data_IF_256363797853
#
_entry.id   IF_256363797853
#
_cell.length_a   1.000
_cell.length_b   1.000
_cell.length_c   1.000
_cell.angle_alpha   90.00
_cell.angle_beta   90.00
_cell.angle_gamma   90.00
#
_symmetry.space_group_name_H-M   'P 1'
#
loop_
_entity.id
_entity.type
_entity.pdbx_description
1 polymer ?
#
# COMPACT_ATOMS: atom_id res chain seq x y z
N UNK A 1 0.06 100.79 8.05
CA UNK A 1 0.77 100.39 7.28
C UNK A 1 1.56 99.23 7.91
N UNK A 2 2.47 99.64 9.04
CA UNK A 2 3.63 98.65 9.40
C UNK A 2 2.23 97.66 10.32
N UNK A 3 1.37 98.46 11.18
CA UNK A 3 0.28 97.53 11.93
C UNK A 3 -0.17 96.20 11.38
N UNK A 4 -0.65 97.05 10.22
CA UNK A 4 -1.53 95.73 9.07
C UNK A 4 -0.81 94.86 8.59
N UNK A 5 0.55 95.08 8.36
CA UNK A 5 1.50 93.75 7.71
C UNK A 5 1.23 92.93 9.02
N UNK A 6 2.12 93.44 9.98
CA UNK A 6 2.10 92.30 11.18
C UNK A 6 0.55 91.74 11.62
N UNK A 7 -0.09 92.07 11.32
CA UNK A 7 -1.54 91.71 11.92
C UNK A 7 -1.60 90.39 10.73
N UNK A 8 -1.44 90.52 9.46
CA UNK A 8 -1.82 89.48 8.51
C UNK A 8 -0.32 88.15 8.58
N UNK A 9 0.88 89.09 9.15
CA UNK A 9 1.74 88.05 9.29
C UNK A 9 1.49 86.84 10.52
N UNK A 10 0.89 87.58 11.44
CA UNK A 10 0.75 86.99 12.43
C UNK A 10 -0.81 85.63 12.46
N UNK A 11 -1.36 86.22 11.29
CA UNK A 11 -2.35 85.49 11.19
C UNK A 11 -1.81 84.29 10.59
N UNK A 12 -1.49 84.63 9.21
CA UNK A 12 -0.37 83.17 8.62
C UNK A 12 0.20 82.76 8.85
N UNK A 13 1.42 82.95 10.43
CA UNK A 13 2.07 81.81 11.27
C UNK A 13 0.61 80.89 11.60
N UNK A 14 -0.29 81.99 12.75
CA UNK A 14 -1.42 81.07 13.18
C UNK A 14 -2.02 79.74 12.12
N UNK A 15 -2.27 80.36 10.88
CA UNK A 15 -3.34 79.26 10.28
C UNK A 15 -2.07 78.37 9.62
N UNK A 16 -0.41 78.60 9.37
CA UNK A 16 0.35 77.42 8.90
C UNK A 16 0.36 76.72 10.35
N UNK A 17 0.57 76.91 11.48
CA UNK A 17 0.89 76.14 12.46
C UNK A 17 -0.15 75.14 13.03
N UNK A 18 -2.04 75.72 12.48
CA UNK A 18 -2.83 75.14 12.92
C UNK A 18 -3.11 73.97 11.77
N UNK A 19 -2.25 73.95 10.32
CA UNK A 19 -2.61 73.25 9.49
C UNK A 19 -1.33 72.45 9.88
N UNK A 20 -0.27 72.44 10.43
CA UNK A 20 0.87 71.40 10.81
C UNK A 20 0.57 70.60 11.63
N UNK A 21 0.21 70.85 12.80
CA UNK A 21 -0.56 70.63 14.06
C UNK A 21 -1.45 69.32 13.53
N UNK A 22 -2.79 69.86 12.44
CA UNK A 22 -3.14 68.76 12.08
C UNK A 22 -2.87 67.56 11.16
N UNK A 23 -1.59 67.97 10.42
CA UNK A 23 -0.73 66.78 9.84
C UNK A 23 -0.61 66.16 10.53
N UNK A 24 0.74 66.61 11.47
CA UNK A 24 1.10 65.88 12.59
C UNK A 24 0.44 64.96 13.24
N UNK A 25 -1.59 65.50 13.84
CA UNK A 25 -2.19 64.39 14.85
C UNK A 25 -2.29 63.49 13.40
N UNK A 26 -2.57 63.70 12.14
CA UNK A 26 -2.99 62.94 11.22
C UNK A 26 -1.46 61.78 11.01
N UNK A 27 -0.56 61.92 11.34
CA UNK A 27 0.64 61.48 11.03
C UNK A 27 0.40 60.46 12.27
N UNK A 28 0.37 61.04 13.54
CA UNK A 28 0.63 60.12 14.39
C UNK A 28 -0.31 59.09 14.58
N UNK A 29 -1.65 59.64 14.35
CA UNK A 29 -2.94 58.05 14.37
C UNK A 29 -2.66 57.54 13.37
N UNK A 30 -2.27 57.73 12.14
CA UNK A 30 -1.91 56.32 11.09
C UNK A 30 -0.69 55.74 11.66
N UNK A 31 0.63 56.64 12.49
CA UNK A 31 1.42 55.62 12.36
C UNK A 31 1.25 54.22 13.53
N UNK A 32 0.10 55.39 14.82
CA UNK A 32 -0.19 54.26 15.62
C UNK A 32 -0.84 53.15 15.39
N UNK A 33 -1.96 53.18 14.01
CA UNK A 33 -2.72 52.32 13.65
C UNK A 33 -2.19 51.05 12.85
N UNK A 34 -1.03 51.78 12.34
CA UNK A 34 0.49 50.88 11.50
C UNK A 34 0.51 50.18 12.84
N UNK A 35 1.13 50.72 13.76
CA UNK A 35 2.39 49.83 14.93
C UNK A 35 1.20 49.00 15.50
N UNK A 36 -0.32 49.19 15.77
CA UNK A 36 -1.15 48.35 16.21
C UNK A 36 -1.13 46.67 15.53
N UNK A 37 -1.45 47.46 14.35
CA UNK A 37 -1.97 45.97 13.06
C UNK A 37 -0.30 45.35 12.97
N UNK A 38 0.85 45.95 13.18
CA UNK A 38 1.78 44.92 12.54
C UNK A 38 2.25 44.48 14.44
N UNK A 39 1.63 44.75 15.14
CA UNK A 39 2.09 44.41 16.55
C UNK A 39 0.83 43.10 16.41
N UNK A 40 -0.32 43.09 16.23
CA UNK A 40 -1.15 42.42 16.46
C UNK A 40 -0.81 40.81 15.14
N UNK A 41 -0.04 41.12 14.29
CA UNK A 41 0.48 40.38 13.14
C UNK A 41 1.30 39.62 13.53
N UNK A 42 2.84 40.05 14.27
CA UNK A 42 3.50 39.79 14.92
C UNK A 42 2.99 38.54 16.06
N UNK A 43 1.84 39.04 16.72
CA UNK A 43 1.65 38.38 17.82
C UNK A 43 0.62 36.75 17.60
N UNK A 44 0.13 36.83 16.29
CA UNK A 44 -0.31 35.56 15.51
C UNK A 44 0.24 35.11 15.16
N UNK A 45 1.85 35.22 14.28
CA UNK A 45 2.80 34.59 13.75
C UNK A 45 3.12 33.95 14.54
N UNK A 46 3.52 34.53 15.68
CA UNK A 46 4.01 33.96 17.36
C UNK A 46 3.64 32.46 17.74
N UNK A 47 2.17 32.80 18.05
CA UNK A 47 1.30 31.90 18.19
C UNK A 47 1.04 30.64 17.03
N UNK A 48 1.27 31.13 15.63
CA UNK A 48 1.51 30.00 15.16
C UNK A 48 2.78 29.18 14.56
N UNK A 49 4.06 30.00 14.87
CA UNK A 49 5.24 29.13 14.64
C UNK A 49 4.76 28.32 16.26
N UNK A 50 4.78 28.94 17.41
CA UNK A 50 4.72 28.03 18.37
C UNK A 50 3.57 26.54 18.13
N UNK A 51 2.62 26.53 17.88
CA UNK A 51 1.51 25.64 17.54
C UNK A 51 2.62 25.13 16.28
N UNK A 52 3.11 25.34 15.01
CA UNK A 52 4.09 24.45 14.58
C UNK A 52 5.49 23.49 15.22
N UNK A 53 6.30 24.74 16.22
CA UNK A 53 6.96 23.61 16.76
C UNK A 53 6.30 22.36 17.63
N UNK A 54 5.36 22.58 18.36
CA UNK A 54 4.42 21.58 19.21
C UNK A 54 4.37 20.11 18.08
N UNK A 55 3.82 20.41 16.70
CA UNK A 55 3.56 19.61 15.77
C UNK A 55 4.70 18.74 15.43
N UNK A 56 5.72 19.60 15.28
CA UNK A 56 7.25 19.07 14.53
C UNK A 56 7.72 18.46 15.93
N UNK A 57 7.69 18.57 17.39
CA UNK A 57 7.69 18.01 18.34
C UNK A 57 7.31 16.27 18.33
N UNK A 58 5.89 16.07 17.90
CA UNK A 58 4.96 15.13 18.41
C UNK A 58 5.42 14.32 17.19
N UNK A 59 5.38 14.54 15.90
CA UNK A 59 5.93 13.94 14.61
C UNK A 59 7.16 13.51 14.90
N UNK A 60 8.35 14.03 15.25
CA UNK A 60 9.79 13.64 15.94
C UNK A 60 9.23 11.93 16.65
N UNK A 61 8.39 12.31 18.23
CA UNK A 61 7.96 11.60 18.69
C UNK A 61 7.76 10.03 18.13
N UNK A 62 6.80 10.43 17.51
CA UNK A 62 6.32 8.95 16.51
C UNK A 62 7.26 9.05 15.38
N UNK A 63 8.05 9.34 14.96
CA UNK A 63 8.99 9.17 13.97
C UNK A 63 10.03 8.06 15.04
N UNK A 64 10.91 8.31 16.18
CA UNK A 64 11.81 7.66 16.80
C UNK A 64 10.30 6.39 17.48
N UNK A 65 9.85 6.16 17.42
CA UNK A 65 8.51 5.04 18.22
C UNK A 65 8.61 4.16 16.98
N UNK A 66 8.36 4.79 15.61
CA UNK A 66 7.81 3.80 14.43
C UNK A 66 9.35 2.79 13.94
N UNK A 67 10.55 4.02 14.12
CA UNK A 67 12.15 3.25 14.27
C UNK A 67 12.21 2.08 15.62
N UNK A 68 12.14 2.29 16.47
CA UNK A 68 12.05 1.78 17.67
C UNK A 68 11.48 0.19 17.08
N UNK A 69 10.16 0.13 16.85
CA UNK A 69 9.41 -0.57 16.18
C UNK A 69 9.96 -1.60 15.34
N UNK A 70 10.28 -0.91 14.03
CA UNK A 70 10.77 -1.34 12.98
C UNK A 70 12.16 -1.99 13.03
N UNK A 71 13.18 -1.69 14.56
CA UNK A 71 14.38 -2.19 14.48
C UNK A 71 13.78 -3.33 15.38
N UNK A 72 12.77 -3.43 16.13
CA UNK A 72 12.51 -4.76 16.85
C UNK A 72 12.08 -6.03 15.54
N UNK A 73 11.37 -5.33 14.88
CA UNK A 73 10.85 -6.56 13.90
C UNK A 73 11.78 -6.78 13.09
N UNK A 74 13.14 -5.90 12.77
CA UNK A 74 14.36 -6.59 11.97
C UNK A 74 14.67 -7.85 12.58
N UNK A 75 14.93 -8.03 14.41
CA UNK A 75 15.23 -8.27 15.39
C UNK A 75 14.29 -9.94 15.18
N UNK A 76 13.31 -9.85 15.30
CA UNK A 76 12.44 -11.01 15.31
C UNK A 76 12.29 -11.47 13.56
N UNK A 77 12.43 -10.81 12.99
CA UNK A 77 12.43 -11.58 11.55
C UNK A 77 13.99 -12.61 11.55
N UNK A 78 15.03 -11.82 12.05
CA UNK A 78 16.29 -12.69 11.92
C UNK A 78 16.62 -13.62 12.74
N UNK A 79 15.51 -14.04 13.92
CA UNK A 79 15.69 -14.80 15.09
C UNK A 79 15.24 -15.80 14.34
N UNK A 80 13.45 -15.36 13.72
CA UNK A 80 12.84 -16.54 13.13
C UNK A 80 13.68 -17.62 11.31
N UNK A 81 14.16 -15.99 11.35
CA UNK A 81 15.20 -16.73 9.84
C UNK A 81 15.98 -18.22 10.49
N UNK A 82 16.57 -17.57 11.40
CA UNK A 82 18.29 -18.00 12.14
C UNK A 82 17.65 -20.18 12.60
N UNK A 83 16.35 -19.61 13.30
CA UNK A 83 15.01 -20.57 13.74
C UNK A 83 14.46 -21.80 12.59
N UNK A 84 14.42 -21.41 11.37
CA UNK A 84 13.97 -22.19 9.96
C UNK A 84 14.93 -22.19 9.46
N UNK A 85 16.59 -22.40 9.19
CA UNK A 85 17.68 -22.62 8.87
C UNK A 85 18.06 -23.53 9.71
N UNK A 86 18.10 -23.98 11.30
CA UNK A 86 18.06 -24.55 11.70
C UNK A 86 17.05 -25.67 11.94
N UNK A 87 16.02 -25.91 11.63
CA UNK A 87 15.21 -26.69 11.23
C UNK A 87 15.33 -26.88 9.70
N UNK A 88 15.54 -26.84 8.74
CA UNK A 88 15.45 -27.26 7.81
C UNK A 88 17.33 -27.96 7.52
N UNK A 89 18.36 -27.55 8.23
CA UNK A 89 19.44 -28.07 8.29
C UNK A 89 19.17 -29.98 9.27
N UNK A 90 18.10 -29.55 10.05
CA UNK A 90 18.01 -31.09 10.88
C UNK A 90 17.01 -31.67 9.93
N UNK A 91 15.94 -31.42 8.85
CA UNK A 91 15.58 -31.99 8.87
C UNK A 91 16.12 -32.55 7.03
N UNK A 92 16.99 -31.57 6.53
CA UNK A 92 18.07 -32.79 5.45
C UNK A 92 18.97 -33.46 6.23
N UNK A 93 19.68 -33.50 7.53
CA UNK A 93 20.02 -34.93 8.25
C UNK A 93 19.12 -36.14 8.15
N UNK A 94 18.05 -35.75 9.54
CA UNK A 94 16.74 -37.06 8.98
C UNK A 94 16.34 -37.73 7.79
N UNK A 95 16.54 -36.69 6.50
CA UNK A 95 16.29 -37.08 5.12
C UNK A 95 17.68 -37.79 4.60
N UNK A 96 18.97 -37.53 5.20
CA UNK A 96 20.34 -38.24 4.80
C UNK A 96 19.93 -39.77 5.72
N UNK A 97 19.90 -39.59 7.00
CA UNK A 97 19.84 -40.95 8.00
C UNK A 97 18.18 -41.80 7.08
N UNK A 98 17.38 -41.43 6.85
CA UNK A 98 16.43 -42.26 6.22
C UNK A 98 17.10 -42.74 5.18
N UNK A 99 17.52 -42.15 3.82
CA UNK A 99 17.95 -42.70 2.66
C UNK A 99 19.12 -43.47 3.03
N UNK A 100 20.36 -43.09 3.89
CA UNK A 100 20.96 -44.23 4.28
C UNK A 100 20.55 -45.09 4.66
N UNK A 101 19.50 -45.45 5.90
CA UNK A 101 18.78 -46.70 5.79
C UNK A 101 18.02 -48.12 4.97
N UNK A 102 17.26 -46.66 3.92
CA UNK A 102 16.50 -47.31 2.76
C UNK A 102 17.75 -48.05 1.97
N UNK A 103 19.17 -47.84 1.80
CA UNK A 103 19.79 -48.06 1.40
C UNK A 103 20.16 -49.34 1.69
N UNK A 104 20.53 -49.19 2.98
CA UNK A 104 21.05 -50.78 3.61
C UNK A 104 19.92 -51.59 4.38
N UNK A 105 18.71 -51.29 3.99
CA UNK A 105 17.49 -52.36 4.04
C UNK A 105 17.09 -52.52 2.39
N UNK A 106 17.48 -52.14 1.61
CA UNK A 106 17.40 -53.19 0.40
C UNK A 106 18.44 -53.55 -0.09
N UNK A 107 19.11 -54.39 0.86
CA UNK A 107 20.45 -55.48 0.00
C UNK A 107 19.97 -56.57 0.94
N UNK A 108 18.71 -57.00 1.17
CA UNK A 108 18.22 -58.54 1.39
C UNK A 108 16.74 -58.48 1.11
N UNK A 109 16.50 -57.63 -0.22
CA UNK A 109 14.94 -58.50 -1.40
C UNK A 109 15.51 -58.04 -2.34
N UNK A 110 16.08 -59.06 -3.08
CA UNK A 110 16.06 -58.97 -4.47
C UNK A 110 14.52 -60.20 -5.12
N UNK A 111 13.65 -58.95 -5.21
CA UNK A 111 12.74 -59.15 -6.21
C UNK A 111 12.19 -57.59 -6.88
N UNK A 112 12.15 -58.09 -8.54
CA UNK A 112 11.74 -57.28 -9.25
C UNK A 112 11.41 -56.08 -9.23
N UNK A 113 11.59 -54.99 -10.52
CA UNK A 113 11.76 -53.33 -10.79
C UNK A 113 10.11 -53.38 -10.59
N UNK A 114 9.47 -53.27 -9.27
CA UNK A 114 8.40 -52.39 -9.37
C UNK A 114 8.44 -50.82 -10.03
N UNK A 115 8.68 -50.77 -10.92
CA UNK A 115 7.75 -49.57 -11.46
C UNK A 115 6.46 -48.80 -10.35
N UNK A 116 7.34 -48.48 -9.46
CA UNK A 116 6.19 -46.94 -8.75
C UNK A 116 6.45 -45.76 -9.64
N UNK A 117 5.58 -46.31 -10.90
CA UNK A 117 4.57 -45.34 -11.12
C UNK A 117 4.53 -44.51 -10.15
N UNK A 118 4.57 -43.19 -9.25
CA UNK A 118 4.05 -42.89 -8.59
C UNK A 118 2.97 -42.16 -9.57
N UNK A 119 1.60 -42.27 -8.29
CA UNK A 119 0.53 -42.24 -9.16
C UNK A 119 0.49 -40.79 -9.19
N UNK A 120 0.63 -40.31 -10.01
CA UNK A 120 0.71 -38.70 -10.97
C UNK A 120 -0.85 -38.67 -11.08
N UNK A 121 -1.67 -38.61 -9.73
CA UNK A 121 -2.82 -37.87 -9.69
C UNK A 121 -2.13 -36.63 -10.82
N UNK A 122 -3.13 -36.85 -12.16
CA UNK A 122 -3.20 -35.98 -13.22
C UNK A 122 -3.53 -34.60 -12.36
N UNK A 123 -2.64 -33.92 -12.02
CA UNK A 123 -2.87 -32.64 -11.13
C UNK A 123 -3.53 -31.71 -12.33
N UNK A 124 -4.65 -31.56 -12.78
CA UNK A 124 -5.06 -30.74 -13.95
C UNK A 124 -4.69 -29.17 -13.65
N UNK A 125 -3.66 -28.35 -14.74
CA UNK A 125 -3.37 -26.88 -14.57
C UNK A 125 -4.86 -26.27 -14.27
N UNK A 126 -4.53 -25.35 -13.31
CA UNK A 126 -6.09 -24.17 -12.97
C UNK A 126 -6.28 -23.70 -14.33
N UNK A 127 -7.23 -23.48 -14.60
CA UNK A 127 -7.73 -22.50 -16.09
C UNK A 127 -7.88 -21.60 -15.97
N UNK A 128 -8.02 -20.15 -16.40
CA UNK A 128 -8.47 -19.20 -16.47
C UNK A 128 -8.67 -18.35 -18.13
N UNK A 129 -9.94 -17.76 -18.20
CA UNK A 129 -10.32 -17.52 -20.09
C UNK A 129 -10.38 -15.67 -19.99
N UNK A 130 -10.00 -15.33 -18.90
CA UNK A 130 -10.82 -13.80 -18.33
C UNK A 130 -12.22 -13.40 -19.07
N UNK A 131 -13.40 -14.53 -18.66
CA UNK A 131 -14.71 -13.84 -18.43
C UNK A 131 -14.93 -13.27 -17.24
N UNK A 132 -16.34 -12.59 -17.73
CA UNK A 132 -16.82 -11.73 -16.20
C UNK A 132 -16.84 -12.29 -15.17
N UNK A 133 -17.23 -14.06 -15.19
CA UNK A 133 -17.82 -14.99 -14.08
C UNK A 133 -15.98 -15.02 -13.68
N UNK A 134 -15.17 -14.95 -13.99
CA UNK A 134 -13.66 -15.34 -13.46
C UNK A 134 -13.21 -14.48 -12.10
N UNK A 135 -12.32 -15.30 -11.71
CA UNK A 135 -11.83 -14.56 -10.23
C UNK A 135 -10.35 -14.49 -10.71
N UNK A 136 -9.17 -13.52 -10.62
CA UNK A 136 -8.05 -13.56 -11.12
C UNK A 136 -7.75 -13.91 -10.08
N UNK A 137 -8.21 -13.24 -8.74
CA UNK A 137 -6.97 -13.90 -7.72
C UNK A 137 -7.60 -15.41 -7.23
N UNK A 138 -8.10 -15.91 -7.49
CA UNK A 138 -8.80 -17.44 -7.28
C UNK A 138 -8.10 -18.37 -8.05
N UNK A 139 -7.52 -17.92 -9.44
CA UNK A 139 -6.94 -18.81 -10.41
C UNK A 139 -5.85 -18.30 -9.89
N UNK A 140 -4.81 -16.83 -9.75
CA UNK A 140 -3.63 -17.18 -9.65
C UNK A 140 -2.77 -18.09 -8.18
N UNK A 141 -3.82 -17.80 -7.17
CA UNK A 141 -2.97 -18.34 -6.05
C UNK A 141 -3.41 -20.27 -6.41
N UNK A 142 -4.42 -20.46 -6.87
CA UNK A 142 -4.26 -22.10 -7.63
C UNK A 142 -2.89 -22.72 -8.19
N UNK A 143 -2.87 -21.01 -9.10
CA UNK A 143 -1.77 -21.61 -9.99
C UNK A 143 -0.67 -21.44 -9.60
N UNK A 144 -0.22 -20.62 -8.27
CA UNK A 144 1.00 -20.76 -7.71
C UNK A 144 0.69 -22.11 -6.74
N UNK A 145 -0.17 -22.49 -6.13
CA UNK A 145 -0.08 -23.54 -5.62
C UNK A 145 0.46 -24.99 -6.52
N UNK A 146 -0.12 -24.97 -7.70
CA UNK A 146 0.18 -25.79 -8.73
C UNK A 146 1.76 -26.13 -9.10
N UNK A 147 2.18 -24.59 -9.37
CA UNK A 147 3.71 -24.50 -9.59
C UNK A 147 4.34 -24.71 -8.08
N UNK A 148 4.40 -24.67 -7.02
CA UNK A 148 4.88 -25.28 -6.05
C UNK A 148 4.48 -27.13 -5.96
N UNK A 149 3.61 -27.33 -6.17
CA UNK A 149 2.64 -28.67 -5.82
C UNK A 149 4.09 -29.52 -7.03
N UNK A 150 3.96 -29.03 -8.69
CA UNK A 150 4.86 -29.64 -9.61
C UNK A 150 6.08 -29.24 -9.61
N UNK A 151 6.82 -28.76 -8.55
CA UNK A 151 8.52 -28.24 -8.76
C UNK A 151 9.03 -27.96 -9.83
N UNK A 152 8.31 -27.75 -10.56
CA UNK A 152 8.96 -27.32 -11.82
C UNK A 152 9.93 -26.20 -11.68
N UNK A 153 11.57 -26.69 -11.83
CA UNK A 153 12.18 -25.36 -11.86
C UNK A 153 11.89 -23.93 -12.95
N UNK A 154 12.96 -23.29 -12.71
CA UNK A 154 12.81 -21.98 -13.50
C UNK A 154 11.72 -21.84 -15.27
N UNK A 155 12.97 -22.95 -15.62
CA UNK A 155 12.22 -23.26 -16.99
C UNK A 155 11.48 -23.46 -17.52
N UNK A 156 10.52 -24.07 -16.44
CA UNK A 156 9.34 -24.46 -16.78
C UNK A 156 8.01 -23.93 -16.41
N UNK A 157 8.38 -23.04 -15.88
CA UNK A 157 7.20 -21.86 -15.29
C UNK A 157 6.04 -21.14 -16.31
N UNK A 158 6.93 -20.67 -17.32
CA UNK A 158 6.16 -20.32 -18.41
C UNK A 158 5.26 -20.99 -18.93
N UNK A 159 5.85 -22.40 -19.29
CA UNK A 159 5.07 -23.07 -20.11
C UNK A 159 3.92 -23.98 -19.08
N UNK A 160 4.07 -23.49 -18.06
CA UNK A 160 2.79 -24.50 -17.09
C UNK A 160 1.84 -22.88 -16.73
N UNK A 161 2.19 -22.03 -17.53
CA UNK A 161 1.26 -20.39 -17.13
C UNK A 161 0.56 -20.26 -18.71
N UNK A 162 1.56 -20.62 -19.78
CA UNK A 162 0.53 -20.78 -21.10
C UNK A 162 -0.77 -21.80 -21.24
N UNK A 163 -0.36 -22.91 -20.43
CA UNK A 163 -0.86 -24.14 -20.12
C UNK A 163 -2.41 -23.82 -19.80
N UNK A 164 -2.50 -23.00 -18.72
CA UNK A 164 -3.39 -22.40 -17.46
C UNK A 164 -4.05 -21.16 -17.91
N UNK A 165 -3.68 -21.13 -18.89
CA UNK A 165 -4.82 -19.76 -19.86
C UNK A 165 -5.42 -19.92 -20.68
N UNK A 166 -6.47 -19.79 -20.92
CA UNK A 166 -7.39 -20.33 -22.53
C UNK A 166 -8.22 -18.88 -22.91
N UNK A 167 -8.56 -18.76 -24.29
CA UNK A 167 -9.16 -17.66 -24.89
C UNK A 167 -8.36 -16.28 -24.89
N UNK A 168 -9.27 -15.49 -24.02
CA UNK A 168 -9.14 -13.72 -24.14
C UNK A 168 -7.54 -13.86 -23.35
N UNK A 169 -7.34 -14.65 -22.22
CA UNK A 169 -6.02 -14.85 -21.54
C UNK A 169 -4.94 -15.48 -21.84
N UNK A 170 -5.47 -16.39 -22.60
CA UNK A 170 -4.29 -17.17 -23.57
C UNK A 170 -3.28 -15.66 -24.72
N UNK A 171 -4.85 -14.92 -25.66
CA UNK A 171 -4.37 -14.32 -26.68
C UNK A 171 -3.96 -13.31 -25.86
N UNK A 172 -3.49 -12.97 -24.13
CA UNK A 172 -3.22 -11.53 -23.96
C UNK A 172 -1.88 -12.12 -23.74
N UNK A 173 -1.69 -13.63 -22.73
CA UNK A 173 -0.43 -13.69 -22.91
C UNK A 173 0.59 -14.26 -23.83
N UNK A 174 0.09 -14.34 -25.01
CA UNK A 174 0.71 -14.55 -26.43
C UNK A 174 2.10 -13.12 -26.61
N UNK A 175 0.79 -11.74 -26.36
CA UNK A 175 1.55 -10.50 -25.90
C UNK A 175 2.40 -9.97 -25.59
N UNK A 176 2.41 -10.65 -24.22
CA UNK A 176 3.20 -9.87 -22.99
C UNK A 176 4.33 -11.37 -22.75
N UNK A 177 4.25 -12.01 -23.59
CA UNK A 177 5.19 -13.62 -22.87
C UNK A 177 6.70 -13.10 -23.00
N UNK A 178 7.22 -12.47 -23.87
CA UNK A 178 8.24 -12.29 -24.25
C UNK A 178 8.95 -11.55 -22.81
N UNK A 179 8.20 -10.54 -21.74
CA UNK A 179 8.70 -9.94 -20.52
C UNK A 179 8.54 -10.55 -19.77
N UNK A 180 8.19 -11.81 -19.81
CA UNK A 180 7.87 -12.99 -18.65
C UNK A 180 8.77 -14.00 -18.69
N UNK A 181 9.89 -13.36 -17.48
CA UNK A 181 10.95 -14.38 -17.14
C UNK A 181 10.89 -15.24 -16.02
N UNK A 182 9.85 -14.61 -15.28
CA UNK A 182 9.43 -15.41 -13.52
C UNK A 182 7.85 -15.78 -13.39
N UNK A 183 7.79 -16.24 -12.28
CA UNK A 183 6.52 -16.20 -11.90
C UNK A 183 6.19 -14.72 -10.98
N UNK A 184 7.13 -14.17 -10.69
CA UNK A 184 6.79 -12.52 -10.41
C UNK A 184 6.42 -11.65 -11.43
N UNK A 185 6.97 -11.97 -12.72
CA UNK A 185 7.28 -10.85 -13.34
C UNK A 185 6.03 -11.26 -14.29
N UNK A 186 5.10 -12.75 -14.24
CA UNK A 186 3.72 -12.73 -14.52
C UNK A 186 2.82 -12.49 -13.04
N UNK A 187 3.16 -12.18 -12.08
CA UNK A 187 2.19 -11.73 -11.27
C UNK A 187 2.00 -10.45 -11.50
N UNK A 188 3.33 -9.39 -11.35
CA UNK A 188 3.01 -7.94 -12.00
C UNK A 188 2.28 -7.81 -13.03
N UNK A 189 2.36 -8.57 -14.40
CA UNK A 189 1.51 -8.26 -15.60
C UNK A 189 -0.26 -8.52 -15.35
N UNK A 190 0.07 -9.94 -14.67
CA UNK A 190 -1.24 -10.70 -14.85
C UNK A 190 -2.06 -9.39 -13.49
N UNK A 191 -1.73 -8.99 -12.93
CA UNK A 191 -2.59 -8.04 -11.55
C UNK A 191 -2.71 -6.73 -12.48
N UNK A 192 -1.51 -6.22 -13.14
CA UNK A 192 -2.00 -4.62 -13.97
C UNK A 192 -3.03 -5.02 -14.56
N UNK A 193 -3.21 -6.18 -15.72
CA UNK A 193 -4.25 -6.41 -16.53
C UNK A 193 -5.30 -6.75 -15.78
N UNK A 194 -5.59 -8.02 -14.77
CA UNK A 194 -7.02 -8.10 -14.70
C UNK A 194 -7.31 -7.80 -12.69
N UNK A 195 -6.49 -7.53 -12.56
CA UNK A 195 -6.36 -6.69 -10.50
C UNK A 195 -6.07 -5.60 -10.63
N UNK A 196 -6.51 -4.69 -11.45
CA UNK A 196 -5.69 -3.22 -11.06
C UNK A 196 -7.05 -2.48 -10.74
N UNK A 197 -6.45 -1.26 -9.78
CA UNK A 197 -7.52 -0.60 -9.19
C UNK A 197 -9.07 -0.69 -9.18
N UNK A 198 -9.17 -0.20 -10.65
CA UNK A 198 -10.64 -0.03 -11.10
C UNK A 198 -11.38 -1.50 -10.65
N UNK A 199 -10.67 -2.91 -10.97
CA UNK A 199 -11.23 -4.20 -10.79
C UNK A 199 -11.70 -3.68 -9.01
N UNK A 200 -10.78 -3.33 -8.29
CA UNK A 200 -10.31 -3.62 -6.79
C UNK A 200 -11.42 -2.54 -6.21
N UNK A 201 -11.77 -1.50 -7.22
CA UNK A 201 -12.45 -0.67 -6.78
C UNK A 201 -13.68 -0.54 -6.55
N UNK A 202 -14.23 -1.74 -8.07
CA UNK A 202 -15.62 -2.38 -8.21
C UNK A 202 -15.90 -3.36 -6.75
N UNK A 203 -14.72 -4.45 -7.25
CA UNK A 203 -15.48 -5.31 -5.47
C UNK A 203 -15.40 -4.60 -4.30
N UNK A 204 -14.96 -3.38 -4.14
CA UNK A 204 -14.80 -2.59 -3.38
C UNK A 204 -16.16 -2.08 -2.56
N UNK A 205 -16.75 -1.52 -3.96
CA UNK A 205 -18.23 -1.14 -4.21
C UNK A 205 -19.40 -2.28 -3.62
N UNK A 206 -19.30 -3.50 -4.12
CA UNK A 206 -19.89 -4.43 -3.90
C UNK A 206 -19.85 -5.06 -2.34
N UNK A 207 -18.57 -4.99 -1.98
CA UNK A 207 -18.87 -5.17 -0.44
C UNK A 207 -18.86 -3.72 0.62
N UNK A 208 -18.95 -2.40 0.32
CA UNK A 208 -19.26 -1.42 0.93
C UNK A 208 -21.13 -1.47 0.93
N UNK A 209 -21.50 -1.56 -0.13
CA UNK A 209 -22.84 -1.20 -0.98
C UNK A 209 -23.76 -2.61 -1.33
N UNK A 210 -22.96 -3.39 -1.01
CA UNK A 210 -23.92 -5.01 -1.29
C UNK A 210 -25.19 -5.00 -0.37
N UNK A 211 -26.54 -4.98 -0.14
CA UNK A 211 -27.26 -5.27 0.88
C UNK A 211 -27.58 -6.65 0.41
N UNK A 212 -28.02 -7.66 1.24
CA UNK A 212 -28.76 -8.68 1.30
C UNK A 212 -30.35 -8.56 0.83
N UNK A 213 -30.51 -9.34 -0.39
CA UNK A 213 -32.22 -9.05 -0.26
C UNK A 213 -32.80 -10.52 -0.21
N UNK A 214 -34.06 -10.20 0.84
CA UNK A 214 -34.94 -11.00 1.39
C UNK A 214 -35.49 -11.86 0.32
N UNK A 215 -35.72 -11.53 -1.24
CA UNK A 215 -36.21 -12.35 -2.26
C UNK A 215 -35.30 -13.13 -2.93
N UNK A 216 -33.89 -12.46 -2.35
CA UNK A 216 -32.47 -13.29 -3.27
C UNK A 216 -33.24 -15.44 -3.22
N UNK A 217 -32.31 -16.11 -3.86
CA UNK A 217 -32.45 -17.54 -3.93
C UNK A 217 -31.33 -18.27 -2.80
N UNK A 218 -30.66 -17.17 -2.09
CA UNK A 218 -29.17 -17.40 -1.18
C UNK A 218 -29.83 -16.59 -0.13
N UNK A 219 -29.65 -17.95 1.15
CA UNK A 219 -29.60 -17.83 2.49
C UNK A 219 -28.70 -16.22 2.87
N UNK A 220 -29.31 -15.88 4.32
CA UNK A 220 -28.04 -14.72 4.91
C UNK A 220 -26.77 -15.34 4.60
N UNK A 221 -26.66 -16.78 5.25
CA UNK A 221 -25.16 -17.20 5.07
C UNK A 221 -24.44 -17.11 3.99
N UNK A 222 -24.99 -17.60 2.80
CA UNK A 222 -24.52 -17.77 1.81
C UNK A 222 -24.16 -16.49 1.11
N UNK A 223 -25.31 -15.68 1.30
CA UNK A 223 -24.73 -13.69 0.74
C UNK A 223 -23.80 -13.39 1.59
N UNK A 224 -23.48 -13.30 2.97
CA UNK A 224 -22.63 -13.24 3.46
C UNK A 224 -21.18 -13.85 3.44
N UNK A 225 -21.01 -15.03 2.99
CA UNK A 225 -19.96 -15.72 2.33
C UNK A 225 -19.73 -15.20 1.07
N UNK A 226 -20.46 -15.07 0.18
CA UNK A 226 -20.51 -14.27 -1.36
C UNK A 226 -19.67 -13.23 -1.04
N UNK A 227 -20.21 -12.05 -0.24
CA UNK A 227 -19.38 -10.77 0.30
C UNK A 227 -18.41 -10.85 0.66
N UNK A 228 -18.03 -11.51 1.73
CA UNK A 228 -16.70 -12.25 2.43
C UNK A 228 -15.63 -12.50 1.06
N UNK A 229 -16.12 -13.09 0.66
CA UNK A 229 -15.16 -13.50 -0.68
C UNK A 229 -14.21 -13.10 -1.08
N UNK A 230 -15.28 -11.38 -1.75
CA UNK A 230 -14.65 -10.08 -2.66
C UNK A 230 -13.49 -9.90 -1.44
N UNK A 231 -14.37 -9.09 -0.14
CA UNK A 231 -13.67 -8.95 0.87
C UNK A 231 -12.38 -9.10 1.29
N UNK A 232 -11.91 -10.79 1.41
CA UNK A 232 -10.72 -11.09 1.75
C UNK A 232 -10.13 -11.20 0.55
N UNK A 233 -9.82 -10.91 -0.49
CA UNK A 233 -9.25 -10.42 -2.14
C UNK A 233 -8.63 -9.33 -2.25
N UNK A 234 -9.51 -8.52 -1.70
CA UNK A 234 -8.98 -6.83 -2.38
C UNK A 234 -8.19 -6.83 -1.17
N UNK A 235 -6.83 -5.81 -1.77
CA UNK A 235 -5.58 -5.59 -1.19
C UNK A 235 -6.05 -4.35 -0.40
N UNK A 236 -6.84 -4.18 -0.10
CA UNK A 236 -7.11 -2.76 0.90
C UNK A 236 -6.17 -1.93 1.84
N UNK A 237 -5.42 -1.56 1.82
CA UNK A 237 -4.75 -0.85 2.50
C UNK A 237 -5.53 0.23 3.48
N UNK A 238 -6.47 -0.30 4.24
CA UNK A 238 -7.17 1.02 5.14
C UNK A 238 -6.07 1.78 5.47
N UNK A 239 -6.15 3.19 4.75
CA UNK A 239 -5.50 4.09 5.27
C UNK A 239 -6.66 4.30 5.94
N UNK A 240 -7.04 4.92 6.89
CA UNK A 240 -7.85 5.40 7.99
C UNK A 240 -7.69 6.65 7.95
N UNK A 241 -9.01 7.25 7.58
CA UNK A 241 -9.03 8.61 7.51
C UNK A 241 -8.61 9.64 8.72
#
# INVERSE_FOLDING_TARGET
>A
MRQYVRSMVDQLESVVDARVEEQVRTVISKVNSLAEDAWSTSKMMLEQNKNILRQLELLNERYTEVRRQQNGISEKLESLRKKSEKDADELMARVGDLETRMRLGSRERSVAPENHMQASTKLKPPTFKAEAKDKPMKYFRALQRYVTAVNSGYEHVTCVIAISLEGNASTWYDAVESRINSFADFEREFKNRYWNESVQAEWGRKVEYGKYDISSKWSRVEYASYIWGFAKKLDINYTEP
#
